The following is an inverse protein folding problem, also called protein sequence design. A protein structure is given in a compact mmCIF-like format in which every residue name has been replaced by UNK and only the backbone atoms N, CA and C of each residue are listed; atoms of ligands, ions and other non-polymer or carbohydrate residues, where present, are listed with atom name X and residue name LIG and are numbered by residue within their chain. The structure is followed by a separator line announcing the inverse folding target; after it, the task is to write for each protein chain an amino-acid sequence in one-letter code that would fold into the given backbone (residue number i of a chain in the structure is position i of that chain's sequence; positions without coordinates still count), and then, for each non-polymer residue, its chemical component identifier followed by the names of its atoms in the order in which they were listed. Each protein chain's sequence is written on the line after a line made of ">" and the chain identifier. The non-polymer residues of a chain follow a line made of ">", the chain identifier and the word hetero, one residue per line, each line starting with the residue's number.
data_IF_853245091823
#
_entry.id   IF_853245091823
#
_cell.length_a   1.000
_cell.length_b   1.000
_cell.length_c   1.000
_cell.angle_alpha   90.00
_cell.angle_beta   90.00
_cell.angle_gamma   90.00
#
_symmetry.space_group_name_H-M   'P 1'
#
loop_
_entity.id
_entity.type
_entity.pdbx_description
1 polymer ?
#
# COMPACT_ATOMS: atom_id res chain seq x y z
N UNK A 1 -5.32 14.24 -4.16
CA UNK A 1 -4.21 13.39 -4.86
C UNK A 1 -4.00 14.09 -6.37
N UNK A 2 -4.05 15.21 -6.79
CA UNK A 2 -3.52 15.89 -7.49
C UNK A 2 -1.89 15.90 -7.39
N UNK A 3 -1.76 16.38 -6.31
CA UNK A 3 -0.32 16.29 -5.41
C UNK A 3 0.93 15.76 -5.41
N UNK A 4 0.03 14.53 -4.76
CA UNK A 4 1.38 13.02 -4.90
C UNK A 4 1.39 12.41 -6.74
N UNK A 5 0.54 12.48 -7.34
CA UNK A 5 0.62 12.25 -8.27
C UNK A 5 1.42 12.83 -9.21
N UNK A 6 1.67 14.14 -8.98
CA UNK A 6 2.77 15.71 -9.95
C UNK A 6 4.20 14.88 -9.10
N UNK A 7 4.18 14.87 -8.30
CA UNK A 7 5.44 14.70 -7.52
C UNK A 7 6.08 13.02 -7.35
N UNK A 8 5.49 12.51 -7.94
CA UNK A 8 5.94 10.88 -8.39
C UNK A 8 5.76 10.98 -9.87
N UNK A 9 5.24 11.80 -10.48
CA UNK A 9 5.84 11.66 -12.20
C UNK A 9 7.34 13.04 -12.21
N UNK A 10 7.40 13.73 -11.72
CA UNK A 10 8.64 14.74 -11.02
C UNK A 10 10.24 13.40 -10.51
N UNK A 11 9.76 12.96 -9.51
CA UNK A 11 10.52 12.42 -8.18
C UNK A 11 9.87 10.85 -8.41
N UNK A 12 10.03 9.69 -9.12
CA UNK A 12 9.28 7.90 -8.98
C UNK A 12 10.49 7.47 -7.73
N UNK A 13 11.54 7.82 -7.35
CA UNK A 13 12.01 7.42 -6.30
C UNK A 13 11.63 8.19 -4.63
N UNK A 14 10.73 9.00 -4.71
CA UNK A 14 10.35 9.63 -3.69
C UNK A 14 9.48 9.01 -2.71
N UNK A 15 9.30 8.98 -1.01
CA UNK A 15 8.06 7.92 -0.51
C UNK A 15 7.59 9.19 -0.19
N UNK A 16 6.40 8.29 0.33
CA UNK A 16 5.31 8.94 1.18
C UNK A 16 5.24 8.17 2.71
N UNK A 17 5.81 9.28 3.65
CA UNK A 17 5.36 8.65 4.89
C UNK A 17 3.96 8.89 5.25
N UNK A 18 3.68 7.42 6.17
CA UNK A 18 2.66 7.89 6.93
C UNK A 18 2.29 7.72 8.12
N UNK A 19 1.99 8.44 9.17
CA UNK A 19 2.35 8.44 10.37
C UNK A 19 0.72 8.07 11.44
N UNK A 20 0.43 8.02 12.35
CA UNK A 20 -0.40 8.17 13.33
C UNK A 20 -0.34 8.70 14.88
N UNK A 21 -0.91 9.50 15.69
CA UNK A 21 -0.19 9.80 16.56
C UNK A 21 -0.26 8.80 17.55
N UNK A 22 -0.95 7.65 18.07
CA UNK A 22 -1.01 7.02 18.89
C UNK A 22 -0.41 5.56 18.57
N UNK A 23 -0.13 5.60 17.02
CA UNK A 23 0.31 4.06 17.09
C UNK A 23 -0.28 2.41 16.86
N UNK A 24 -1.83 2.81 16.97
CA UNK A 24 -2.65 1.95 16.86
C UNK A 24 -3.23 1.03 15.56
N UNK A 25 -2.53 1.33 14.33
CA UNK A 25 -2.55 1.07 13.57
C UNK A 25 -3.35 1.36 12.26
N UNK A 26 -3.45 2.83 12.39
CA UNK A 26 -5.05 3.55 11.48
C UNK A 26 -3.42 4.02 10.20
N UNK A 27 -2.41 4.12 10.21
CA UNK A 27 -0.96 4.46 8.89
C UNK A 27 -1.28 3.46 8.09
N UNK A 28 -1.44 1.79 9.11
CA UNK A 28 -0.80 0.57 8.06
C UNK A 28 -2.28 0.01 7.37
N UNK A 29 -3.26 0.75 7.54
CA UNK A 29 -4.73 0.79 6.23
C UNK A 29 -4.87 1.48 5.25
N UNK A 30 -4.44 2.90 5.71
CA UNK A 30 -4.18 3.38 4.15
C UNK A 30 -3.29 2.85 3.31
N UNK A 31 -1.99 2.24 3.78
CA UNK A 31 -1.04 1.51 2.81
C UNK A 31 -1.64 0.41 2.44
N UNK A 32 -2.47 -0.45 3.00
CA UNK A 32 -3.00 -1.38 2.61
C UNK A 32 -3.97 -1.29 1.80
N UNK A 33 -4.76 0.20 1.81
CA UNK A 33 -5.72 0.24 0.63
C UNK A 33 -5.07 1.21 -0.60
N UNK A 34 -4.01 1.80 -0.54
CA UNK A 34 -2.89 2.10 -1.78
C UNK A 34 -2.48 1.04 -2.62
N UNK A 35 -1.92 -0.54 -1.95
CA UNK A 35 -1.46 -1.63 -1.90
C UNK A 35 -2.86 -2.06 -2.69
N UNK A 36 -4.14 -2.12 -2.59
CA UNK A 36 -5.37 -3.03 -3.35
C UNK A 36 -5.99 -2.17 -4.69
N UNK A 37 -5.28 -0.58 -3.74
CA UNK A 37 -5.78 0.06 -5.42
C UNK A 37 -4.52 -0.12 -6.85
N UNK A 38 -3.92 -0.19 -6.41
CA UNK A 38 -2.46 -0.77 -7.55
C UNK A 38 -2.65 -1.79 -7.90
N UNK A 39 -3.65 -2.91 -7.36
CA UNK A 39 -4.24 -3.99 -7.80
C UNK A 39 -4.09 -5.64 -7.12
N UNK A 40 -3.33 -5.15 -5.93
CA UNK A 40 -2.93 -6.28 -5.23
C UNK A 40 -3.77 -6.96 -4.20
N UNK A 41 -4.13 -8.36 -3.66
CA UNK A 41 -5.05 -8.81 -3.44
C UNK A 41 -4.97 -8.40 -1.56
N UNK A 42 -6.07 -8.14 -1.26
CA UNK A 42 -6.12 -8.27 0.23
C UNK A 42 -5.24 -9.11 1.22
N UNK A 43 -5.19 -10.10 1.07
CA UNK A 43 -4.44 -11.11 1.94
C UNK A 43 -3.01 -10.74 1.47
N UNK A 44 -2.48 -10.58 0.14
CA UNK A 44 -1.38 -9.75 0.03
C UNK A 44 -0.60 -8.57 0.75
N UNK A 45 -1.26 -8.02 0.55
CA UNK A 45 -1.35 -6.22 1.14
C UNK A 45 -0.90 -6.55 3.02
N UNK A 46 -2.22 -7.54 3.50
CA UNK A 46 -1.69 -7.80 4.88
C UNK A 46 -0.36 -8.21 5.10
N UNK A 47 -0.15 -9.18 4.51
CA UNK A 47 1.02 -10.46 4.50
C UNK A 47 2.22 -9.29 4.14
N UNK A 48 2.29 -8.82 3.28
CA UNK A 48 2.89 -7.45 3.17
C UNK A 48 4.00 -6.68 4.23
N UNK A 49 2.69 -5.92 4.80
CA UNK A 49 2.78 -4.95 5.80
C UNK A 49 3.02 -5.79 7.40
N UNK A 50 2.62 -6.97 7.46
CA UNK A 50 3.19 -7.68 8.37
C UNK A 50 4.55 -8.25 8.81
N UNK A 51 4.70 -8.51 7.22
CA UNK A 51 6.08 -8.85 6.82
C UNK A 51 7.51 -7.68 7.47
N UNK A 52 6.66 -6.33 7.09
CA UNK A 52 7.83 -5.24 7.91
C UNK A 52 7.57 -4.87 9.25
N UNK A 53 6.12 -5.19 10.08
CA UNK A 53 5.76 -4.92 10.91
C UNK A 53 4.71 -5.91 11.66
N UNK A 54 5.19 -6.99 12.71
CA UNK A 54 4.15 -7.35 13.17
C UNK A 54 3.12 -6.67 14.11
N UNK A 55 1.72 -7.64 13.69
CA UNK A 55 0.39 -6.26 14.27
C UNK A 55 0.10 -5.18 14.10
N UNK A 56 1.02 -4.87 12.95
CA UNK A 56 0.24 -3.79 12.82
C UNK A 56 -1.07 -3.32 12.46
N UNK A 57 -2.47 -4.40 11.99
CA UNK A 57 -3.50 -4.48 11.94
C UNK A 57 -4.17 -5.35 12.52
N UNK A 58 -5.37 -4.51 13.47
CA UNK A 58 -6.52 -5.36 14.03
C UNK A 58 -7.09 -5.46 13.29
N UNK A 59 -8.05 -6.70 14.38
CA UNK A 59 -9.22 -7.69 13.48
C UNK A 59 -10.37 -6.41 12.82
N UNK A 60 -10.75 -5.87 13.35
CA UNK A 60 -11.95 -4.45 12.89
C UNK A 60 -11.08 -4.08 11.65
N UNK A 61 -9.85 -3.64 11.31
CA UNK A 61 -8.83 -3.30 10.39
C UNK A 61 -9.20 -4.13 9.03
N UNK A 62 -9.12 -5.37 9.18
CA UNK A 62 -9.14 -7.04 8.47
C UNK A 62 -10.49 -6.60 8.05
N UNK A 63 -12.01 -6.96 8.60
CA UNK A 63 -12.61 -6.81 8.36
C UNK A 63 -13.07 -6.30 7.40
N UNK A 64 -12.45 -4.71 7.71
CA UNK A 64 -12.92 -3.31 6.30
C UNK A 64 -12.19 -3.87 5.21
N UNK A 65 -10.44 -3.94 5.26
CA UNK A 65 -10.04 -4.94 4.03
C UNK A 65 -10.85 -5.45 3.36
N UNK A 66 -11.27 -6.62 3.99
CA UNK A 66 -11.56 -7.92 3.34
C UNK A 66 -13.01 -7.74 2.41
N UNK A 67 -13.52 -6.20 3.17
CA UNK A 67 -14.94 -5.82 2.65
C UNK A 67 -15.04 -5.19 1.54
N UNK A 68 -13.67 -4.33 1.43
CA UNK A 68 -13.18 -3.07 0.57
C UNK A 68 -12.66 -3.64 -0.99
N UNK A 69 -13.44 -2.56 -1.87
CA UNK A 69 -13.81 -2.93 -3.35
C UNK A 69 -12.88 -1.91 -4.05
N UNK A 70 -11.45 -2.42 -4.38
CA UNK A 70 -10.65 -1.16 -4.98
C UNK A 70 -11.52 -0.96 -6.27
N UNK A 71 -11.39 0.59 -7.08
CA UNK A 71 -11.64 1.00 -8.01
C UNK A 71 -10.85 0.95 -9.11
N UNK A 72 -9.18 0.59 -8.72
CA UNK A 72 -8.11 0.41 -9.24
C UNK A 72 -7.54 1.76 -10.05
N UNK A 73 -7.77 2.42 -9.78
CA UNK A 73 -7.64 4.25 -10.08
C UNK A 73 -5.69 4.14 -9.96
N UNK A 74 -5.34 3.76 -9.09
CA UNK A 74 -3.66 3.68 -8.76
C UNK A 74 -3.16 2.72 -9.64
N UNK A 75 -4.00 1.66 -10.60
CA UNK A 75 -2.85 1.03 -11.70
C UNK A 75 -2.76 1.28 -12.64
N UNK A 76 -2.62 2.33 -12.75
CA UNK A 76 -2.10 3.54 -13.67
C UNK A 76 -0.56 4.38 -13.56
N UNK A 77 -0.56 4.48 -12.33
CA UNK A 77 0.70 4.75 -11.61
C UNK A 77 1.95 3.47 -11.09
N UNK A 78 1.33 2.29 -11.77
CA UNK A 78 2.41 1.24 -11.67
C UNK A 78 3.60 1.19 -12.63
N UNK A 79 4.64 2.23 -12.15
CA UNK A 79 5.58 1.88 -12.82
C UNK A 79 6.08 0.46 -12.74
N UNK A 80 6.75 0.20 -14.47
CA UNK A 80 6.87 -1.43 -14.57
C UNK A 80 8.24 -1.30 -13.35
N UNK A 81 7.73 -2.42 -12.44
CA UNK A 81 8.06 -3.41 -11.84
C UNK A 81 9.01 -4.29 -12.37
N UNK A 82 10.15 -4.03 -13.10
CA UNK A 82 10.55 -5.63 -13.85
C UNK A 82 10.63 -6.84 -12.95
N UNK A 83 10.31 -7.75 -13.32
CA UNK A 83 10.11 -9.26 -12.85
C UNK A 83 11.26 -10.06 -12.47
N UNK A 84 11.55 -9.22 -11.38
CA UNK A 84 12.58 -10.01 -10.85
C UNK A 84 12.41 -10.97 -10.10
N UNK A 85 12.46 -12.29 -10.17
CA UNK A 85 11.81 -13.48 -9.14
C UNK A 85 12.24 -13.51 -7.84
N UNK A 86 13.27 -12.89 -7.06
CA UNK A 86 13.14 -13.33 -5.97
C UNK A 86 13.56 -12.39 -5.42
N UNK A 87 12.70 -10.86 -4.96
CA UNK A 87 12.34 -10.20 -3.82
C UNK A 87 11.11 -9.53 -4.12
N UNK A 88 10.17 -10.22 -3.12
CA UNK A 88 8.54 -9.93 -2.48
C UNK A 88 8.57 -8.38 -2.03
N UNK A 89 9.31 -7.70 -2.56
CA UNK A 89 9.41 -6.27 -2.30
C UNK A 89 7.82 -5.35 -3.21
N UNK A 90 6.85 -5.68 -3.39
CA UNK A 90 5.82 -4.45 -3.87
C UNK A 90 6.05 -3.45 -3.59
N UNK A 91 7.43 -2.39 -4.48
CA UNK A 91 7.45 -1.26 -3.96
C UNK A 91 6.56 -0.94 -4.94
N UNK A 92 5.35 0.29 -4.52
CA UNK A 92 4.75 1.41 -5.08
C UNK A 92 5.97 2.23 -5.23
N UNK A 93 6.50 2.43 -6.28
CA UNK A 93 7.11 3.67 -7.32
C UNK A 93 6.07 4.37 -7.98
#
# INVERSE_FOLDING_TARGET
>A
LMLAKEIFNVHPDQCIAVHCVAGLGRAPVLVALALMEAGMKYEDAVDLIRRHRRGALNQKQLTFLEKYKPTGRLRKLRCKVDDDKNNKTCSLM
#
